data_IF_978263711794
#
_entry.id   IF_978263711794
#
_cell.length_a   1.000
_cell.length_b   1.000
_cell.length_c   1.000
_cell.angle_alpha   90.00
_cell.angle_beta   90.00
_cell.angle_gamma   90.00
#
_symmetry.space_group_name_H-M   'P 1'
#
loop_
_entity.id
_entity.type
_entity.pdbx_description
1 polymer ?
#
# COMPACT_ATOMS: atom_id res chain seq x y z
N UNK A 1 -17.19 -25.76 1.03
CA UNK A 1 -16.64 -24.69 2.13
C UNK A 1 -15.00 -23.95 1.97
N UNK A 2 -15.03 -22.81 2.07
CA UNK A 2 -13.58 -22.33 1.30
C UNK A 2 -12.57 -22.28 2.92
N UNK A 3 -11.25 -22.85 2.38
CA UNK A 3 -10.52 -22.78 3.44
C UNK A 3 -9.59 -21.36 3.64
N UNK A 4 -9.25 -21.17 4.68
CA UNK A 4 -8.87 -19.80 5.41
C UNK A 4 -7.90 -19.64 6.36
N UNK A 5 -7.00 -18.71 6.76
CA UNK A 5 -6.35 -18.68 7.93
C UNK A 5 -7.01 -17.29 8.67
N UNK A 6 -8.05 -17.69 9.80
CA UNK A 6 -8.61 -16.67 10.92
C UNK A 6 -8.08 -16.39 11.93
N UNK A 7 -7.98 -15.01 12.68
CA UNK A 7 -7.43 -15.01 13.72
C UNK A 7 -9.31 -14.98 14.44
N UNK A 8 -8.72 -15.52 15.69
CA UNK A 8 -10.20 -16.07 16.10
C UNK A 8 -10.45 -15.14 17.43
N UNK A 9 -10.01 -13.86 17.92
CA UNK A 9 -9.67 -13.28 18.87
C UNK A 9 -8.04 -11.80 18.52
N UNK A 10 -8.24 -11.30 19.01
CA UNK A 10 -6.93 -9.81 18.91
C UNK A 10 -5.75 -10.78 18.82
N UNK A 11 -4.92 -10.63 18.79
CA UNK A 11 -3.75 -10.87 19.33
C UNK A 11 -3.07 -12.30 19.49
N UNK A 12 -3.76 -12.95 18.84
CA UNK A 12 -3.32 -14.32 18.71
C UNK A 12 -2.67 -14.59 17.50
N UNK A 13 -2.35 -15.89 17.05
CA UNK A 13 -1.45 -16.39 15.91
C UNK A 13 -2.88 -16.80 14.89
N UNK A 14 -2.68 -16.83 13.99
CA UNK A 14 -4.28 -17.37 12.53
C UNK A 14 -4.32 -18.89 12.88
N UNK A 15 -5.70 -19.73 12.81
CA UNK A 15 -5.82 -20.79 13.22
C UNK A 15 -6.49 -21.23 11.27
N UNK A 16 -6.78 -22.71 11.33
CA UNK A 16 -7.47 -23.01 10.17
C UNK A 16 -8.47 -22.95 10.31
N UNK A 17 -9.68 -22.01 9.56
CA UNK A 17 -10.52 -21.66 9.33
C UNK A 17 -11.72 -21.98 8.16
N UNK A 18 -12.93 -22.19 8.17
CA UNK A 18 -13.82 -22.77 6.85
C UNK A 18 -15.19 -22.44 7.19
N UNK A 19 -15.42 -21.53 5.51
CA UNK A 19 -16.67 -20.80 6.07
C UNK A 19 -17.57 -20.72 4.59
N UNK A 20 -18.63 -20.87 4.67
CA UNK A 20 -19.26 -21.43 3.58
C UNK A 20 -19.35 -20.51 2.37
N UNK A 21 -19.05 -20.61 1.05
CA UNK A 21 -19.00 -19.44 0.55
C UNK A 21 -20.27 -18.96 0.27
N UNK A 22 -20.98 -17.58 0.00
CA UNK A 22 -21.83 -16.91 -0.13
C UNK A 22 -22.13 -16.67 -1.90
N UNK A 23 -23.86 -16.94 -2.20
CA UNK A 23 -23.87 -16.76 -3.70
C UNK A 23 -23.65 -15.03 -3.91
N UNK A 24 -23.02 -15.12 -5.11
CA UNK A 24 -22.47 -13.94 -6.03
C UNK A 24 -23.82 -13.05 -5.97
N UNK A 25 -23.82 -11.54 -5.65
CA UNK A 25 -24.19 -10.74 -6.15
C UNK A 25 -24.07 -10.19 -7.61
N UNK A 26 -25.35 -9.89 -7.87
CA UNK A 26 -25.13 -9.21 -9.24
C UNK A 26 -24.13 -9.08 -10.20
N UNK A 27 -23.77 -8.18 -8.80
CA UNK A 27 -22.34 -7.50 -9.27
C UNK A 27 -20.90 -7.74 -8.76
N UNK A 28 -20.75 -8.95 -8.34
CA UNK A 28 -19.43 -9.54 -7.71
C UNK A 28 -18.84 -10.39 -8.56
N UNK A 29 -17.20 -10.33 -7.99
CA UNK A 29 -16.34 -11.16 -8.99
C UNK A 29 -16.26 -12.13 -7.85
N UNK A 30 -16.37 -13.48 -8.02
CA UNK A 30 -14.91 -14.44 -7.32
C UNK A 30 -14.05 -14.55 -7.77
N UNK A 31 -12.70 -14.58 -6.94
CA UNK A 31 -11.68 -14.98 -7.29
C UNK A 31 -11.16 -15.92 -6.39
N UNK A 32 -10.57 -17.04 -7.24
CA UNK A 32 -9.63 -17.85 -6.73
C UNK A 32 -8.30 -17.46 -6.65
N UNK A 33 -7.98 -17.24 -5.18
CA UNK A 33 -6.76 -16.57 -4.86
C UNK A 33 -5.46 -17.16 -4.98
N UNK A 34 -4.60 -17.01 -5.46
CA UNK A 34 -3.22 -17.44 -6.01
C UNK A 34 -1.95 -17.08 -4.95
N UNK A 35 -1.88 -15.93 -4.75
CA UNK A 35 -1.00 -15.59 -3.72
C UNK A 35 -1.74 -14.31 -2.80
N UNK A 36 -1.14 -13.91 -1.71
CA UNK A 36 -1.68 -12.60 -1.12
C UNK A 36 -0.33 -11.70 0.01
N UNK A 37 0.02 -10.60 -0.45
CA UNK A 37 0.46 -10.36 0.67
C UNK A 37 0.44 -9.92 1.80
N UNK A 38 1.31 -10.12 2.80
CA UNK A 38 0.87 -9.13 4.30
C UNK A 38 1.52 -7.72 4.34
N UNK A 39 0.67 -6.89 4.80
CA UNK A 39 0.36 -5.68 5.31
C UNK A 39 0.47 -5.42 6.79
N UNK A 40 1.43 -4.32 7.24
CA UNK A 40 1.47 -3.84 8.39
C UNK A 40 -0.17 -3.55 8.70
N UNK A 41 -1.25 -3.27 7.63
CA UNK A 41 -2.68 -3.05 8.08
C UNK A 41 -3.39 -4.28 8.31
N UNK A 42 -2.95 -5.53 7.47
CA UNK A 42 -3.61 -7.08 8.55
C UNK A 42 -3.06 -7.18 9.75
N UNK A 43 -1.53 -6.67 10.51
CA UNK A 43 -1.56 -6.88 11.24
C UNK A 43 -2.57 -5.94 12.30
N UNK A 44 -2.40 -4.70 11.94
CA UNK A 44 -3.10 -3.57 12.74
C UNK A 44 -4.66 -4.33 13.06
N UNK A 45 -5.47 -4.83 11.73
CA UNK A 45 -6.53 -5.43 11.51
C UNK A 45 -6.53 -6.58 13.12
N UNK A 46 -5.77 -7.44 12.74
CA UNK A 46 -5.42 -8.74 13.78
C UNK A 46 -5.53 -8.57 15.29
N UNK A 47 -4.52 -7.58 15.43
CA UNK A 47 -4.38 -7.33 16.80
C UNK A 47 -5.68 -6.02 17.36
N UNK A 48 -6.65 -5.90 16.32
CA UNK A 48 -7.67 -5.26 16.98
C UNK A 48 -6.73 -3.41 17.08
N UNK A 49 -5.68 -2.75 16.52
CA UNK A 49 -5.32 -1.95 17.05
C UNK A 49 -6.21 -0.49 16.81
N UNK A 50 -6.67 -0.29 15.99
CA UNK A 50 -7.48 0.39 15.58
C UNK A 50 -9.06 0.11 15.99
N UNK A 51 -9.47 -0.63 17.02
CA UNK A 51 -10.55 -1.12 17.87
C UNK A 51 -12.20 -1.29 16.80
N UNK A 52 -11.92 -1.74 15.34
CA UNK A 52 -12.98 -2.18 14.38
C UNK A 52 -12.67 -3.34 14.44
N UNK A 53 -12.16 -4.40 14.62
CA UNK A 53 -11.85 -5.60 14.30
C UNK A 53 -13.20 -6.09 14.61
N UNK A 54 -13.81 -7.13 13.83
CA UNK A 54 -14.77 -8.30 14.47
C UNK A 54 -14.51 -9.52 14.28
N UNK A 55 -14.44 -10.90 15.28
CA UNK A 55 -13.49 -12.25 15.16
C UNK A 55 -14.62 -12.78 15.06
N UNK A 56 -14.69 -14.18 14.13
CA UNK A 56 -13.08 -14.58 13.71
C UNK A 56 -12.87 -13.88 12.49
N UNK A 57 -11.91 -13.13 12.56
CA UNK A 57 -11.30 -12.29 10.95
C UNK A 57 -10.42 -12.97 10.56
N UNK A 58 -10.52 -13.46 8.75
CA UNK A 58 -9.76 -13.35 8.10
C UNK A 58 -9.23 -11.88 7.01
N UNK A 59 -7.89 -11.96 7.45
CA UNK A 59 -7.18 -11.00 7.17
C UNK A 59 -6.68 -10.60 5.68
N UNK A 60 -5.74 -9.96 4.90
CA UNK A 60 -5.48 -10.29 3.78
C UNK A 60 -6.12 -9.02 2.83
N UNK A 61 -5.32 -8.26 1.85
CA UNK A 61 -6.31 -6.96 1.24
C UNK A 61 -5.40 -7.26 0.00
N UNK A 62 -4.24 -7.50 -0.37
CA UNK A 62 -2.60 -7.83 -1.31
C UNK A 62 -3.08 -8.69 -2.20
N UNK A 63 -4.58 -9.43 -2.95
CA UNK A 63 -4.41 -10.28 -3.38
C UNK A 63 -4.81 -10.56 -4.56
N UNK A 64 -3.66 -11.61 -5.24
CA UNK A 64 -3.70 -12.11 -6.67
C UNK A 64 -4.29 -13.18 -6.79
N UNK A 65 -4.90 -13.36 -8.01
CA UNK A 65 -5.45 -14.87 -8.83
C UNK A 65 -6.34 -14.75 -9.54
N UNK A 66 -7.20 -15.54 -9.62
CA UNK A 66 -8.14 -15.66 -11.21
C UNK A 66 -9.69 -15.51 -10.92
N UNK A 67 -10.22 -14.64 -11.87
CA UNK A 67 -12.03 -15.17 -11.75
C UNK A 67 -12.45 -16.49 -11.89
N UNK A 68 -12.94 -16.90 -10.99
CA UNK A 68 -13.72 -18.05 -11.15
C UNK A 68 -15.49 -17.99 -11.43
N UNK A 69 -16.14 -17.31 -11.12
CA UNK A 69 -17.28 -16.69 -10.71
C UNK A 69 -17.06 -15.15 -11.13
N UNK A 70 -18.89 -15.47 -12.23
CA UNK A 70 -19.06 -13.89 -12.08
C UNK A 70 -20.46 -13.16 -11.51
N UNK A 71 -21.09 -12.42 -11.14
CA UNK A 71 -22.54 -12.11 -11.41
C UNK A 71 -23.23 -11.88 -12.15
N UNK A 72 -24.65 -11.71 -12.47
CA UNK A 72 -25.05 -11.90 -13.47
C UNK A 72 -25.33 -10.04 -14.13
N UNK A 73 -24.67 -9.32 -13.56
CA UNK A 73 -24.53 -7.91 -14.09
C UNK A 73 -22.89 -7.75 -14.67
N UNK A 74 -21.84 -8.90 -13.67
CA UNK A 74 -20.79 -8.18 -14.24
C UNK A 74 -20.62 -8.22 -15.89
N UNK A 75 -19.65 -7.10 -16.06
CA UNK A 75 -19.35 -6.93 -17.59
C UNK A 75 -17.98 -6.43 -17.45
N UNK A 76 -17.23 -6.11 -16.53
CA UNK A 76 -15.44 -6.09 -16.85
C UNK A 76 -14.87 -7.07 -16.82
N UNK A 77 -15.24 -7.89 -16.21
CA UNK A 77 -14.33 -9.20 -15.70
C UNK A 77 -15.11 -10.86 -16.76
N UNK A 78 -13.91 -11.56 -17.28
CA UNK A 78 -14.22 -12.93 -17.81
C UNK A 78 -13.45 -14.14 -16.65
N UNK A 79 -14.37 -15.17 -16.69
CA UNK A 79 -13.60 -16.30 -16.04
C UNK A 79 -12.20 -16.23 -16.79
N UNK A 80 -10.92 -16.61 -15.55
CA UNK A 80 -10.13 -16.98 -16.13
C UNK A 80 -8.78 -16.06 -16.26
N UNK A 81 -9.89 -14.22 -15.97
CA UNK A 81 -9.17 -13.33 -15.98
C UNK A 81 -7.71 -13.51 -14.72
N UNK A 82 -6.48 -13.17 -15.18
CA UNK A 82 -5.82 -12.80 -13.98
C UNK A 82 -5.84 -11.20 -13.41
N UNK A 83 -6.31 -11.26 -12.13
CA UNK A 83 -6.74 -9.96 -11.31
C UNK A 83 -6.24 -10.04 -10.01
N UNK A 84 -6.01 -8.44 -9.65
CA UNK A 84 -6.09 -8.14 -7.93
C UNK A 84 -7.23 -7.61 -7.13
N UNK A 85 -7.20 -7.68 -5.94
CA UNK A 85 -7.94 -7.23 -5.29
C UNK A 85 -7.00 -6.42 -4.00
N UNK A 86 -7.58 -5.11 -3.88
CA UNK A 86 -6.11 -4.35 -2.68
C UNK A 86 -7.38 -3.88 -1.47
N UNK A 87 -7.26 -2.68 -1.02
CA UNK A 87 -7.82 -2.83 0.08
C UNK A 87 -9.27 -2.27 0.41
N UNK A 88 -10.12 -1.86 -0.65
CA UNK A 88 -11.53 -2.07 -0.83
C UNK A 88 -12.01 -3.20 -1.66
N UNK A 89 -12.85 -3.71 -1.56
CA UNK A 89 -13.67 -4.39 -2.45
C UNK A 89 -14.86 -4.25 -2.78
N UNK A 90 -15.77 -3.01 -2.56
CA UNK A 90 -16.89 -2.48 -3.08
C UNK A 90 -17.02 -1.05 -2.89
N UNK A 91 -17.74 -0.29 -3.98
CA UNK A 91 -18.41 1.20 -3.67
C UNK A 91 -20.04 1.51 -3.89
N UNK A 92 -20.40 2.45 -3.45
CA UNK A 92 -21.76 2.76 -4.43
C UNK A 92 -22.05 2.91 -5.74
N UNK A 93 -20.88 2.72 -6.40
CA UNK A 93 -20.94 3.18 -8.37
C UNK A 93 -21.85 4.81 -8.40
N UNK A 94 -22.09 5.49 -7.55
CA UNK A 94 -23.33 6.59 -8.07
C UNK A 94 -23.12 7.96 -7.26
N UNK A 95 -22.51 7.78 -6.31
CA UNK A 95 -22.13 9.31 -5.65
C UNK A 95 -21.02 10.21 -6.77
N UNK A 96 -20.75 11.39 -6.14
CA UNK A 96 -20.52 12.36 -6.99
C UNK A 96 -18.66 11.74 -6.74
N UNK A 97 -17.77 11.36 -5.67
CA UNK A 97 -16.70 10.67 -6.14
C UNK A 97 -16.58 9.34 -7.13
N UNK A 98 -17.51 8.69 -6.65
CA UNK A 98 -17.64 7.69 -7.74
C UNK A 98 -17.78 8.09 -9.20
N UNK A 99 -17.97 8.77 -9.82
CA UNK A 99 -18.77 9.15 -10.88
C UNK A 99 -17.47 10.63 -11.87
N UNK A 100 -16.34 10.67 -10.67
CA UNK A 100 -15.15 11.17 -10.74
C UNK A 100 -13.96 10.37 -11.21
N UNK A 101 -14.56 8.81 -10.84
CA UNK A 101 -13.53 8.09 -10.63
C UNK A 101 -12.09 8.10 -9.35
N UNK A 102 -12.87 8.79 -8.68
CA UNK A 102 -11.96 8.96 -6.90
C UNK A 102 -12.96 7.87 -5.83
N UNK A 103 -13.24 6.78 -6.33
CA UNK A 103 -13.69 5.92 -5.55
C UNK A 103 -13.32 5.62 -4.38
N UNK A 104 -12.28 5.86 -4.34
CA UNK A 104 -11.46 5.27 -2.91
C UNK A 104 -11.75 6.84 -1.76
N UNK A 105 -12.47 8.27 -2.16
CA UNK A 105 -13.49 8.99 -0.90
C UNK A 105 -15.02 8.52 -1.18
N UNK A 106 -15.61 7.80 -1.22
CA UNK A 106 -16.77 6.78 -1.64
C UNK A 106 -16.95 6.66 0.10
N UNK A 107 -17.96 7.48 0.05
CA UNK A 107 -18.53 7.56 1.49
C UNK A 107 -19.43 5.76 2.32
N UNK A 108 -19.29 5.02 0.93
CA UNK A 108 -20.22 3.81 1.04
C UNK A 108 -18.84 2.57 0.91
N UNK A 109 -17.52 3.52 0.96
CA UNK A 109 -16.38 2.26 0.61
C UNK A 109 -16.27 0.81 1.32
N UNK A 110 -16.49 -0.34 1.05
CA UNK A 110 -16.05 -1.40 1.88
C UNK A 110 -14.84 -2.13 1.93
N UNK A 111 -14.34 -2.41 2.71
CA UNK A 111 -13.01 -2.62 3.21
C UNK A 111 -12.45 -4.44 3.36
N UNK A 112 -11.67 -4.86 2.26
CA UNK A 112 -11.73 -5.60 2.13
C UNK A 112 -11.69 -6.81 3.32
N UNK A 113 -11.05 -6.41 4.00
CA UNK A 113 -10.53 -7.00 5.45
C UNK A 113 -11.80 -6.70 6.78
N UNK A 114 -12.36 -5.99 6.25
CA UNK A 114 -13.30 -5.52 7.37
C UNK A 114 -14.73 -5.40 7.07
N UNK A 115 -15.56 -5.54 5.99
CA UNK A 115 -16.70 -5.60 5.41
C UNK A 115 -16.89 -7.21 4.90
N UNK A 116 -15.44 -8.12 4.72
CA UNK A 116 -16.12 -9.31 4.71
C UNK A 116 -14.55 -9.93 5.07
N UNK A 117 -15.31 -11.09 4.61
CA UNK A 117 -13.06 -12.26 4.88
C UNK A 117 -12.17 -11.93 3.67
N UNK A 118 -11.11 -11.76 3.92
CA UNK A 118 -10.08 -11.13 3.05
C UNK A 118 -9.51 -12.29 2.60
N UNK A 119 -8.58 -11.90 1.72
CA UNK A 119 -7.35 -12.64 0.89
C UNK A 119 -6.71 -13.80 1.76
N UNK A 120 -6.78 -13.96 3.10
CA UNK A 120 -5.90 -15.37 3.85
C UNK A 120 -6.88 -16.29 3.52
N UNK A 121 -7.49 -16.42 2.29
CA UNK A 121 -8.59 -17.35 2.55
C UNK A 121 -8.57 -17.95 0.91
N UNK A 122 -9.06 -19.64 0.37
CA UNK A 122 -9.03 -19.85 -0.80
C UNK A 122 -9.30 -18.85 -1.90
N UNK A 123 -10.97 -18.51 -1.44
CA UNK A 123 -11.24 -17.86 -2.30
C UNK A 123 -12.01 -16.11 -1.91
N UNK A 124 -12.05 -15.35 -2.37
CA UNK A 124 -12.59 -13.82 -2.03
C UNK A 124 -13.39 -13.59 -3.22
N UNK A 125 -14.45 -12.62 -2.76
CA UNK A 125 -15.28 -12.01 -3.92
C UNK A 125 -15.61 -10.46 -3.50
N UNK A 126 -15.38 -9.75 -4.31
CA UNK A 126 -15.72 -8.39 -4.55
C UNK A 126 -16.57 -7.39 -6.17
N UNK A 127 -16.79 -6.69 -5.48
CA UNK A 127 -17.15 -5.63 -6.50
C UNK A 127 -16.44 -5.51 -7.70
N UNK A 128 -17.22 -5.74 -8.67
CA UNK A 128 -16.36 -5.96 -10.28
C UNK A 128 -15.38 -4.61 -10.53
N UNK A 129 -15.58 -3.44 -9.79
CA UNK A 129 -15.21 -1.92 -10.33
C UNK A 129 -13.97 -2.33 -9.28
N UNK A 130 -14.01 -2.93 -7.91
CA UNK A 130 -12.85 -3.05 -6.93
C UNK A 130 -11.64 -3.79 -7.32
N UNK A 131 -12.42 -5.12 -8.41
CA UNK A 131 -11.28 -6.14 -9.07
C UNK A 131 -10.43 -5.33 -10.12
N UNK A 132 -9.11 -5.70 -10.43
CA UNK A 132 -8.25 -4.69 -11.09
C UNK A 132 -7.78 -5.82 -11.88
N UNK A 133 -7.84 -6.09 -13.45
CA UNK A 133 -7.02 -6.77 -14.42
C UNK A 133 -5.35 -6.03 -14.09
N UNK A 134 -4.67 -7.35 -13.62
CA UNK A 134 -3.16 -7.20 -14.36
C UNK A 134 -2.86 -7.44 -15.20
N UNK A 135 -1.66 -6.35 -15.77
CA UNK A 135 -1.20 -5.94 -16.97
C UNK A 135 0.08 -7.26 -17.10
N UNK A 136 0.08 -7.48 -18.67
CA UNK A 136 1.27 -8.10 -19.27
C UNK A 136 2.74 -7.95 -18.93
N UNK A 137 3.70 -8.55 -17.99
CA UNK A 137 5.13 -7.62 -17.91
C UNK A 137 5.09 -7.35 -16.42
N UNK A 138 3.76 -7.36 -15.57
CA UNK A 138 3.85 -7.54 -13.86
C UNK A 138 3.94 -8.94 -13.75
N UNK A 139 5.41 -9.35 -12.71
CA UNK A 139 5.78 -10.48 -12.47
C UNK A 139 4.02 -10.73 -11.26
N UNK A 140 3.25 -11.62 -11.48
CA UNK A 140 2.06 -11.86 -10.43
C UNK A 140 2.63 -12.27 -9.02
N UNK A 141 3.32 -13.43 -8.85
CA UNK A 141 3.94 -13.66 -7.51
C UNK A 141 4.46 -12.77 -6.89
N UNK A 142 4.69 -11.41 -7.56
CA UNK A 142 5.26 -10.50 -6.55
C UNK A 142 4.09 -8.92 -6.00
N UNK A 143 3.01 -9.43 -7.17
CA UNK A 143 2.30 -8.33 -7.16
C UNK A 143 1.26 -7.53 -6.17
N UNK A 144 0.97 -8.62 -5.36
CA UNK A 144 0.39 -8.31 -4.36
C UNK A 144 0.21 -7.36 -3.65
N UNK A 145 1.57 -6.94 -3.51
CA UNK A 145 1.88 -5.63 -2.31
C UNK A 145 1.57 -4.36 -3.53
N UNK A 146 1.47 -4.30 -4.54
CA UNK A 146 1.35 -3.26 -5.56
C UNK A 146 -0.21 -2.52 -4.83
N UNK A 147 -1.28 -3.46 -5.04
CA UNK A 147 -1.93 -3.27 -4.75
C UNK A 147 -2.46 -2.74 -3.05
N UNK A 148 -1.86 -2.09 -2.37
CA UNK A 148 -1.66 -1.52 -0.99
C UNK A 148 -0.51 -0.78 -1.10
N UNK A 149 1.08 -1.45 -0.94
CA UNK A 149 2.04 -0.30 -0.64
C UNK A 149 2.18 0.81 -2.20
N UNK A 150 2.02 -0.04 -2.85
CA UNK A 150 2.27 0.42 -4.17
C UNK A 150 1.60 1.40 -4.52
N UNK A 151 0.46 1.43 -4.63
CA UNK A 151 -0.58 2.52 -4.64
C UNK A 151 -0.48 3.46 -3.70
N UNK A 152 -0.30 3.07 -2.74
CA UNK A 152 -0.35 4.31 -1.41
C UNK A 152 1.16 5.20 -1.75
N UNK A 153 1.98 4.52 -2.31
CA UNK A 153 3.00 5.81 -2.78
C UNK A 153 2.97 6.50 -3.90
N UNK A 154 2.46 5.86 -5.20
CA UNK A 154 2.33 6.08 -6.59
C UNK A 154 0.77 7.29 -6.70
N UNK A 155 0.06 6.94 -5.57
CA UNK A 155 -0.77 8.34 -5.95
C UNK A 155 -0.43 9.39 -5.75
N UNK A 156 0.32 9.60 -4.71
CA UNK A 156 1.17 11.23 -4.80
C UNK A 156 2.12 11.44 -6.01
N UNK A 157 1.72 10.36 -6.80
CA UNK A 157 2.42 11.54 -8.27
C UNK A 157 1.46 11.88 -9.26
N UNK A 158 0.62 10.89 -9.11
CA UNK A 158 -0.75 10.99 -10.04
C UNK A 158 -1.05 12.35 -9.41
N UNK A 159 -1.69 12.63 -8.22
CA UNK A 159 -2.47 14.27 -7.12
C UNK A 159 -1.79 14.98 -7.47
N UNK A 160 -0.37 14.92 -7.25
CA UNK A 160 0.33 16.46 -7.62
C UNK A 160 1.34 16.18 -8.55
N UNK A 161 1.12 15.77 -9.65
CA UNK A 161 2.12 15.93 -10.88
C UNK A 161 3.16 15.82 -10.48
N UNK A 162 3.47 15.30 -9.65
CA UNK A 162 5.07 14.86 -9.60
C UNK A 162 5.66 14.41 -11.14
N UNK A 163 6.95 15.14 -11.19
CA UNK A 163 8.02 14.29 -12.41
C UNK A 163 9.00 14.38 -12.15
N UNK A 164 9.87 14.25 -13.53
CA UNK A 164 11.57 14.73 -13.45
C UNK A 164 12.36 15.86 -12.72
N UNK A 165 11.68 16.32 -12.97
CA UNK A 165 12.46 18.09 -12.23
C UNK A 165 11.94 18.53 -10.95
N UNK A 166 11.32 17.40 -10.08
CA UNK A 166 11.29 17.18 -8.98
C UNK A 166 12.59 16.73 -8.17
N UNK A 167 12.74 17.22 -7.22
CA UNK A 167 13.66 16.66 -6.12
C UNK A 167 12.95 15.84 -4.78
N UNK A 168 13.03 14.74 -4.75
CA UNK A 168 12.01 14.25 -3.75
C UNK A 168 12.90 13.34 -2.62
N UNK A 169 12.66 13.39 -1.34
CA UNK A 169 12.61 12.68 -0.08
C UNK A 169 11.91 11.84 -0.26
N UNK A 170 11.99 10.60 0.60
CA UNK A 170 11.74 9.52 0.92
C UNK A 170 12.09 9.44 2.79
N UNK A 171 10.82 9.14 3.26
CA UNK A 171 11.21 9.15 4.68
C UNK A 171 11.05 7.77 5.18
N UNK A 172 11.89 6.89 5.70
CA UNK A 172 11.27 5.36 6.12
C UNK A 172 11.30 4.76 4.93
N UNK A 173 12.65 3.72 4.99
CA UNK A 173 12.64 2.85 3.68
C UNK A 173 12.71 1.21 4.53
N UNK A 174 10.83 1.12 4.35
CA UNK A 174 10.28 0.06 4.85
C UNK A 174 9.64 -0.63 3.69
N UNK A 175 8.65 -1.02 3.70
CA UNK A 175 7.50 -1.92 2.93
C UNK A 175 6.76 -0.80 1.94
N UNK A 176 7.12 0.44 1.98
CA UNK A 176 6.39 1.76 1.34
C UNK A 176 7.48 1.96 0.49
N UNK A 177 8.08 2.67 1.19
CA UNK A 177 9.60 3.20 1.09
C UNK A 177 10.43 2.70 -0.63
N UNK A 178 10.78 1.38 -0.45
CA UNK A 178 11.36 0.83 -1.19
C UNK A 178 10.86 0.60 -2.61
N UNK A 179 9.21 1.18 -2.63
CA UNK A 179 8.33 1.08 -3.86
C UNK A 179 8.66 2.55 -4.27
N UNK A 180 8.13 3.46 -3.66
CA UNK A 180 8.72 4.93 -3.72
C UNK A 180 10.04 5.12 -4.36
N UNK A 181 11.17 4.96 -3.86
CA UNK A 181 12.36 4.89 -4.36
C UNK A 181 12.49 4.61 -5.98
N UNK A 182 11.90 3.41 -6.01
CA UNK A 182 11.28 3.02 -7.81
C UNK A 182 10.82 3.55 -8.26
N UNK A 183 9.49 3.85 -7.86
CA UNK A 183 8.80 4.94 -8.90
C UNK A 183 9.36 6.50 -9.10
N UNK A 184 9.84 6.60 -8.27
CA UNK A 184 9.84 8.40 -7.99
C UNK A 184 11.58 8.16 -8.93
N UNK A 185 12.24 7.14 -8.74
CA UNK A 185 13.40 6.72 -9.99
C UNK A 185 12.84 6.67 -11.10
N UNK A 186 12.43 5.76 -11.65
CA UNK A 186 11.33 5.52 -12.81
C UNK A 186 10.83 6.75 -13.55
N UNK A 187 10.42 7.66 -12.98
CA UNK A 187 10.02 8.79 -13.20
C UNK A 187 10.94 10.11 -13.41
N UNK A 188 12.10 9.71 -13.53
CA UNK A 188 13.55 10.72 -13.17
C UNK A 188 13.45 11.40 -12.71
N UNK A 189 12.94 11.31 -11.25
CA UNK A 189 13.57 12.55 -10.67
C UNK A 189 14.67 12.10 -9.60
N UNK A 190 14.92 12.90 -9.04
CA UNK A 190 16.10 13.00 -8.03
C UNK A 190 15.88 12.67 -6.47
N UNK A 191 16.27 11.44 -6.23
CA UNK A 191 15.60 10.91 -5.16
C UNK A 191 16.73 10.60 -3.70
N UNK A 192 15.87 11.30 -2.51
CA UNK A 192 16.96 10.63 -1.59
C UNK A 192 16.24 10.36 -0.79
N UNK A 193 16.76 9.28 -0.35
CA UNK A 193 16.31 8.13 1.00
C UNK A 193 16.55 8.53 2.58
N UNK A 194 15.65 8.76 3.41
CA UNK A 194 15.77 8.62 4.59
C UNK A 194 15.75 7.87 5.27
N UNK A 195 16.80 6.79 6.01
CA UNK A 195 17.30 5.51 6.65
C UNK A 195 17.57 5.95 7.98
N UNK A 196 17.17 4.90 8.86
CA UNK A 196 17.88 4.75 9.86
C UNK A 196 18.91 3.54 10.59
N UNK A 197 19.34 3.31 9.20
CA UNK A 197 19.67 2.07 9.04
C UNK A 197 21.01 1.99 7.94
N UNK A 198 22.34 1.90 8.26
CA UNK A 198 23.33 1.84 6.95
C UNK A 198 23.37 0.59 6.60
N UNK A 199 23.25 -0.45 6.50
CA UNK A 199 22.97 -2.28 6.25
C UNK A 199 22.63 -1.88 4.95
N UNK A 200 21.78 -1.12 4.25
CA UNK A 200 21.25 -1.47 3.46
C UNK A 200 21.45 -0.17 2.04
N UNK A 201 22.30 0.68 2.59
CA UNK A 201 22.83 1.29 1.52
C UNK A 201 23.04 1.29 0.47
N UNK A 202 24.26 0.03 0.17
CA UNK A 202 23.96 -0.47 -1.13
C UNK A 202 22.68 -1.25 -2.26
N UNK A 203 22.14 -1.05 -1.22
CA UNK A 203 20.50 -1.66 -1.98
C UNK A 203 19.70 -0.48 -2.28
N UNK A 204 19.33 0.15 -1.47
CA UNK A 204 18.67 1.51 -1.83
C UNK A 204 19.36 1.92 -2.89
N UNK A 205 20.76 2.62 -3.07
CA UNK A 205 21.67 2.57 -4.17
C UNK A 205 20.78 2.22 -5.41
N UNK A 206 20.63 0.95 -5.29
CA UNK A 206 20.84 -0.32 -6.24
C UNK A 206 19.31 -0.35 -6.49
N UNK A 207 17.98 0.01 -5.75
CA UNK A 207 16.81 0.20 -5.94
C UNK A 207 16.96 1.90 -6.80
N UNK A 208 17.36 3.21 -6.67
CA UNK A 208 17.30 4.19 -7.65
C UNK A 208 17.89 5.42 -6.73
N UNK A 209 18.26 5.35 -5.26
CA UNK A 209 17.88 6.30 -4.62
C UNK A 209 19.83 7.19 -5.05
N UNK A 210 19.49 8.40 -5.14
CA UNK A 210 20.63 9.28 -5.61
C UNK A 210 21.54 9.60 -4.61
N UNK A 211 20.69 9.90 -3.29
CA UNK A 211 21.42 10.10 -1.89
C UNK A 211 20.67 9.44 -0.74
N UNK A 212 21.26 8.96 -0.27
CA UNK A 212 21.08 8.48 1.44
C UNK A 212 21.43 9.47 2.36
N UNK A 213 20.41 9.92 3.52
CA UNK A 213 20.60 10.79 4.70
C UNK A 213 20.21 9.74 5.70
N UNK A 214 21.03 9.75 7.31
CA UNK A 214 20.17 9.26 8.44
C UNK A 214 18.99 10.09 8.69
N UNK A 215 18.16 9.51 8.95
CA UNK A 215 16.71 10.42 9.54
C UNK A 215 17.30 10.06 10.90
N UNK A 216 18.02 9.75 11.51
CA UNK A 216 18.35 10.00 12.85
C UNK A 216 19.44 11.02 13.21
N UNK A 217 20.22 11.50 11.90
CA UNK A 217 21.20 12.60 12.21
C UNK A 217 20.73 14.36 11.88
N UNK A 218 20.30 14.86 13.34
CA UNK A 218 19.38 15.97 12.77
C UNK A 218 20.26 16.75 12.15
N UNK A 219 22.16 17.11 12.21
CA UNK A 219 22.50 17.83 11.68
C UNK A 219 23.23 17.09 10.35
N UNK A 220 23.22 16.44 9.46
CA UNK A 220 22.69 15.88 8.43
C UNK A 220 21.36 16.87 7.60
N UNK A 221 20.25 15.96 8.56
CA UNK A 221 19.06 17.06 8.03
C UNK A 221 18.89 18.21 7.84
N UNK A 222 18.99 19.42 8.76
CA UNK A 222 19.68 20.55 8.32
C UNK A 222 20.83 20.71 7.23
N UNK A 223 21.74 20.27 7.33
CA UNK A 223 22.88 20.46 6.09
C UNK A 223 22.01 20.53 4.87
N UNK A 224 21.16 19.63 4.50
CA UNK A 224 20.35 19.92 3.20
C UNK A 224 19.70 21.31 2.92
N UNK A 225 19.16 21.74 4.06
CA UNK A 225 18.61 23.02 3.30
C UNK A 225 17.30 22.83 2.82
N UNK A 226 16.78 24.16 1.80
CA UNK A 226 15.78 23.73 1.64
C UNK A 226 15.56 23.02 0.30
N UNK A 227 15.73 21.84 -0.06
CA UNK A 227 16.02 21.56 -1.31
C UNK A 227 14.85 20.89 -2.23
N UNK A 228 14.19 20.17 -0.88
CA UNK A 228 13.07 19.47 -1.61
C UNK A 228 11.82 19.66 -1.94
N UNK A 229 11.25 19.27 -3.47
CA UNK A 229 9.92 20.04 -4.17
C UNK A 229 8.71 19.28 -3.30
N UNK A 230 9.09 17.59 -2.83
CA UNK A 230 7.83 16.83 -2.26
C UNK A 230 8.90 15.98 -1.69
N UNK A 231 8.23 15.81 -0.24
CA UNK A 231 8.73 14.93 0.67
C UNK A 231 7.40 13.93 0.93
N UNK A 232 8.24 12.64 0.76
CA UNK A 232 7.10 11.37 1.31
C UNK A 232 7.26 10.73 2.42
N UNK A 233 6.40 10.30 3.29
CA UNK A 233 6.62 10.15 4.73
C UNK A 233 6.20 9.12 5.11
N UNK A 234 6.78 7.33 4.98
CA UNK A 234 6.11 6.03 4.90
C UNK A 234 5.71 5.72 6.37
N UNK A 235 6.47 6.16 7.28
CA UNK A 235 7.35 5.91 8.79
C UNK A 235 5.36 5.91 9.32
N UNK A 236 5.36 4.91 10.38
CA UNK A 236 4.18 4.88 11.52
C UNK A 236 5.00 5.21 12.74
N UNK A 237 6.28 6.08 12.74
CA UNK A 237 6.70 6.74 13.80
C UNK A 237 6.35 8.05 14.26
N UNK A 238 6.76 8.59 14.95
CA UNK A 238 7.03 10.09 15.35
C UNK A 238 8.24 11.03 15.32
N UNK A 239 8.53 11.07 14.31
CA UNK A 239 9.83 12.09 14.33
C UNK A 239 9.74 13.74 14.57
N UNK A 240 10.62 14.29 14.17
CA UNK A 240 10.49 15.87 14.11
C UNK A 240 10.08 16.45 12.79
N UNK A 241 8.97 16.63 12.78
CA UNK A 241 8.41 17.06 11.66
C UNK A 241 8.85 18.66 10.78
N UNK A 242 9.11 18.97 12.07
CA UNK A 242 9.50 20.41 11.90
C UNK A 242 10.70 20.26 10.86
N UNK A 243 11.95 19.79 11.58
CA UNK A 243 13.47 19.50 10.55
C UNK A 243 13.10 18.88 9.48
N UNK A 244 12.01 18.10 9.11
CA UNK A 244 12.08 17.22 7.73
C UNK A 244 11.00 19.10 7.18
N UNK A 245 9.93 18.89 7.32
CA UNK A 245 9.50 20.50 6.56
C UNK A 245 10.52 21.73 6.30
N UNK A 246 11.22 22.02 7.36
CA UNK A 246 12.24 22.75 6.71
C UNK A 246 13.35 22.37 5.70
N UNK A 247 13.06 20.93 5.44
CA UNK A 247 14.45 20.77 3.66
C UNK A 247 13.33 21.11 2.82
N UNK A 248 11.88 21.43 2.91
CA UNK A 248 11.22 21.55 2.03
C UNK A 248 11.45 22.51 1.39
N UNK A 249 11.44 22.93 -0.28
CA UNK A 249 11.39 24.37 -0.71
C UNK A 249 10.37 24.75 -0.38
N UNK A 250 10.41 26.67 -0.54
CA UNK A 250 9.03 27.41 -0.83
C UNK A 250 8.11 26.42 -2.00
N UNK A 251 7.08 26.54 -1.40
CA UNK A 251 5.64 26.43 -2.52
C UNK A 251 5.73 24.51 -2.51
N UNK A 252 6.62 24.11 -1.97
CA UNK A 252 6.70 22.30 -1.86
C UNK A 252 5.90 21.57 -0.38
N UNK A 253 5.96 20.17 -0.47
CA UNK A 253 4.91 19.46 0.10
C UNK A 253 5.95 18.14 0.76
N UNK A 254 5.40 18.53 2.06
CA UNK A 254 5.40 17.04 2.96
C UNK A 254 3.71 16.21 2.84
N UNK A 255 4.47 14.95 2.17
CA UNK A 255 2.88 14.31 2.52
C UNK A 255 3.43 12.90 3.66
N UNK A 256 1.83 12.69 3.74
CA UNK A 256 2.37 11.29 4.70
C UNK A 256 1.16 10.38 3.68
N UNK A 257 2.15 9.18 4.15
CA UNK A 257 1.14 7.96 3.60
C UNK A 257 1.17 6.25 4.31
N UNK A 258 2.34 6.89 5.74
CA UNK A 258 2.03 6.04 7.15
C UNK A 258 1.57 6.75 7.86
N UNK A 259 0.54 6.08 8.35
CA UNK A 259 -0.12 5.86 9.79
C UNK A 259 0.58 6.21 10.87
N UNK A 260 0.84 7.34 11.18
CA UNK A 260 1.44 7.89 12.59
C UNK A 260 0.10 8.40 13.24
N UNK A 261 0.21 7.70 14.38
CA UNK A 261 -1.15 7.99 15.48
C UNK A 261 -0.90 9.07 16.51
N UNK A 262 0.44 9.54 16.84
CA UNK A 262 0.32 11.25 17.54
C UNK A 262 0.33 11.95 16.74
N UNK A 263 -0.26 12.79 16.85
CA UNK A 263 -0.51 14.11 16.54
C UNK A 263 0.49 14.87 15.71
N UNK A 264 0.83 15.29 14.38
CA UNK A 264 1.68 16.16 14.01
C UNK A 264 2.01 17.09 14.48
N UNK A 265 2.86 17.71 14.78
CA UNK A 265 3.28 19.07 15.81
C UNK A 265 4.70 19.60 14.68
N UNK A 266 4.02 20.83 13.94
CA UNK A 266 4.79 21.63 13.07
C UNK A 266 4.36 23.03 13.66
N UNK A 267 5.34 23.86 13.68
CA UNK A 267 5.71 25.28 13.53
C UNK A 267 4.57 26.27 12.05
N UNK A 268 3.46 27.24 12.66
CA UNK A 268 2.70 27.77 11.19
C UNK A 268 4.00 28.51 10.42
N UNK A 269 4.91 28.93 11.16
CA UNK A 269 6.11 29.87 10.83
C UNK A 269 6.54 28.68 10.28
N UNK A 270 7.11 27.66 10.05
CA UNK A 270 7.60 26.62 9.14
C UNK A 270 6.62 26.65 7.97
N UNK A 271 5.41 27.09 7.82
CA UNK A 271 4.84 26.86 7.08
C UNK A 271 4.48 27.98 5.87
N UNK A 272 4.18 29.19 7.10
CA UNK A 272 4.00 30.63 6.27
C UNK A 272 5.58 31.16 5.56
N UNK A 273 6.55 30.93 6.00
CA UNK A 273 7.58 31.26 5.89
C UNK A 273 8.01 30.62 4.27
N UNK A 274 7.44 30.00 3.70
CA UNK A 274 7.90 28.85 2.49
C UNK A 274 6.40 28.69 1.41
N UNK A 275 5.02 29.14 2.32
CA UNK A 275 4.16 28.51 1.82
C UNK A 275 4.45 27.29 1.65
N UNK A 276 4.81 27.02 2.16
CA UNK A 276 4.70 24.93 2.51
C UNK A 276 3.28 24.46 2.45
N UNK A 277 3.16 23.36 2.29
CA UNK A 277 1.88 22.44 2.23
C UNK A 277 2.50 21.25 3.16
N UNK A 278 1.23 20.56 3.91
CA UNK A 278 1.64 19.42 4.28
C UNK A 278 -0.44 18.98 4.15
N UNK A 279 0.12 17.70 3.80
CA UNK A 279 -0.91 16.85 3.49
C UNK A 279 -0.90 15.39 3.69
N UNK A 280 -1.93 14.52 3.34
CA UNK A 280 -1.79 13.01 3.73
C UNK A 280 -3.20 12.08 2.56
N UNK A 281 -2.20 11.18 2.23
CA UNK A 281 -3.41 10.46 1.59
C UNK A 281 -3.49 8.79 1.49
N UNK A 282 -5.13 8.02 1.29
CA UNK A 282 -5.04 6.87 1.42
C UNK A 282 -4.15 5.99 0.45
N UNK A 283 -4.69 5.11 0.19
CA UNK A 283 -4.84 4.10 -0.89
C UNK A 283 -5.03 5.00 -2.26
N UNK A 284 -5.28 4.51 -3.66
CA UNK A 284 -5.73 5.03 -4.48
C UNK A 284 -6.91 4.55 -4.91
N UNK A 285 -7.55 5.37 -6.34
CA UNK A 285 -8.83 4.90 -7.18
C UNK A 285 -8.85 3.37 -7.73
N UNK A 286 -9.45 2.76 -8.01
CA UNK A 286 -9.40 1.87 -8.92
C UNK A 286 -8.53 2.44 -10.80
N UNK A 287 -8.54 3.46 -11.15
CA UNK A 287 -8.19 4.33 -11.99
C UNK A 287 -6.47 4.21 -11.96
N UNK A 288 -6.71 4.67 -10.72
CA UNK A 288 -5.07 5.00 -9.89
C UNK A 288 -4.29 3.71 -10.34
N UNK A 289 -4.70 2.42 -8.81
CA UNK A 289 -4.12 1.04 -9.53
C UNK A 289 -4.03 0.85 -10.48
N UNK A 290 -4.84 0.59 -11.85
CA UNK A 290 -4.63 0.16 -13.13
C UNK A 290 -3.00 1.16 -13.85
N UNK A 291 -3.81 3.04 -13.57
CA UNK A 291 -2.36 3.38 -14.32
C UNK A 291 -1.12 3.15 -13.58
N UNK A 292 -1.42 2.79 -11.94
CA UNK A 292 0.01 2.41 -11.39
C UNK A 292 0.81 0.55 -12.30
N UNK A 293 -0.23 -0.23 -12.25
CA UNK A 293 0.36 -1.69 -12.97
C UNK A 293 0.87 -1.49 -14.21
N UNK A 294 0.29 -0.59 -15.06
CA UNK A 294 0.58 0.01 -16.20
C UNK A 294 2.44 0.08 -16.24
N UNK A 295 2.23 1.41 -15.31
CA UNK A 295 3.36 2.04 -15.20
C UNK A 295 4.68 0.83 -14.67
N UNK A 296 4.05 0.30 -13.78
CA UNK A 296 4.99 -0.97 -13.59
C UNK A 296 5.27 -2.01 -14.10
N UNK A 297 4.33 -2.40 -15.44
CA UNK A 297 4.50 -2.93 -16.36
C UNK A 297 5.70 -2.89 -17.57
N UNK A 298 5.53 -1.38 -17.63
CA UNK A 298 6.18 -0.23 -18.29
C UNK A 298 7.80 -0.37 -18.00
N UNK A 299 8.02 0.06 -16.69
CA UNK A 299 9.59 0.46 -16.08
C UNK A 299 9.92 -0.76 -15.21
N UNK A 300 9.07 -1.63 -15.11
CA UNK A 300 9.76 -2.76 -14.57
C UNK A 300 10.00 -2.79 -12.50
N UNK A 301 9.06 -2.21 -11.86
CA UNK A 301 8.82 -1.70 -11.04
C UNK A 301 8.41 -2.69 -10.27
N UNK A 302 8.66 -3.27 -9.76
CA UNK A 302 8.51 -4.34 -8.54
C UNK A 302 8.75 -4.39 -7.15
N UNK A 303 7.78 -4.79 -6.28
CA UNK A 303 8.61 -4.92 -5.11
C UNK A 303 9.41 -6.16 -4.60
N UNK A 304 10.70 -5.92 -3.83
CA UNK A 304 11.14 -6.91 -3.02
C UNK A 304 9.77 -7.45 -2.16
N UNK A 305 10.09 -9.14 -2.40
CA UNK A 305 9.18 -9.70 -1.44
C UNK A 305 10.59 -10.96 -1.19
N UNK A 306 9.56 -11.57 0.35
CA UNK A 306 10.14 -12.87 0.82
C UNK A 306 8.52 -13.62 0.75
N UNK A 307 8.80 -14.85 -0.17
CA UNK A 307 7.62 -16.02 -0.40
C UNK A 307 7.28 -16.54 0.69
N UNK A 308 6.34 -16.98 1.13
CA UNK A 308 5.62 -18.09 2.03
C UNK A 308 4.45 -19.17 1.63
N UNK A 309 5.09 -20.46 2.24
CA UNK A 309 3.34 -20.94 1.79
C UNK A 309 2.22 -20.48 2.87
N UNK A 310 0.97 -20.53 2.35
CA UNK A 310 0.24 -20.21 3.66
C UNK A 310 -0.13 -21.23 4.79
N UNK A 311 0.59 -22.25 4.79
CA UNK A 311 0.53 -23.05 6.02
C UNK A 311 1.82 -22.63 7.07
N UNK A 312 2.58 -21.64 6.29
CA UNK A 312 3.88 -20.74 7.01
C UNK A 312 3.08 -19.18 7.54
N UNK A 313 1.70 -18.99 7.70
CA UNK A 313 1.33 -17.63 7.79
C UNK A 313 1.66 -17.03 9.26
N UNK A 314 1.95 -17.76 10.26
CA UNK A 314 2.19 -17.00 11.32
C UNK A 314 3.58 -17.45 11.58
N UNK A 315 4.73 -17.87 10.69
CA UNK A 315 6.25 -17.45 10.50
C UNK A 315 5.98 -16.30 9.74
N UNK A 316 5.29 -16.13 8.78
CA UNK A 316 5.80 -14.90 7.87
C UNK A 316 5.26 -13.48 8.90
N UNK A 317 3.99 -13.16 9.84
CA UNK A 317 3.53 -13.01 10.45
C UNK A 317 4.06 -12.25 11.70
N UNK A 318 4.82 -12.99 12.21
CA UNK A 318 5.95 -12.93 13.32
C UNK A 318 6.94 -12.15 12.56
N UNK A 319 7.52 -12.60 12.04
CA UNK A 319 8.49 -12.38 11.36
C UNK A 319 8.09 -10.26 10.42
N UNK A 320 7.11 -10.32 10.20
CA UNK A 320 6.38 -8.59 10.14
C UNK A 320 6.55 -8.05 11.31
N UNK A 321 5.87 -8.36 12.34
CA UNK A 321 5.86 -7.88 13.48
C UNK A 321 7.30 -7.69 14.08
N UNK A 322 8.18 -8.12 14.22
CA UNK A 322 9.98 -8.62 14.19
C UNK A 322 10.71 -7.04 13.32
N UNK A 323 9.94 -6.46 12.15
CA UNK A 323 10.45 -6.33 11.08
C UNK A 323 11.76 -6.83 10.66
N UNK A 324 11.90 -8.01 10.33
CA UNK A 324 13.14 -8.85 9.92
C UNK A 324 12.64 -9.57 7.89
N UNK A 325 11.18 -9.05 7.83
CA UNK A 325 10.96 -9.01 6.54
C UNK A 325 11.39 -8.44 5.62
N UNK A 326 12.48 -8.66 4.51
CA UNK A 326 12.95 -7.71 3.85
C UNK A 326 12.01 -7.37 2.16
N UNK A 327 11.37 -6.41 2.59
CA UNK A 327 10.98 -5.28 2.76
C UNK A 327 8.76 -6.10 2.85
N UNK A 328 8.89 -7.11 1.56
CA UNK A 328 6.97 -7.50 1.69
C UNK A 328 7.36 -9.49 1.63
N UNK A 329 6.11 -9.75 2.24
CA UNK A 329 6.07 -10.85 2.26
C UNK A 329 4.51 -11.26 1.99
N UNK A 330 5.04 -12.03 0.93
CA UNK A 330 3.74 -12.72 0.41
C UNK A 330 3.19 -14.24 0.31
N UNK A 331 2.36 -14.80 0.75
CA UNK A 331 1.55 -16.01 0.79
C UNK A 331 0.97 -16.66 -0.74
N UNK A 332 1.64 -18.00 -0.36
CA UNK A 332 0.97 -18.62 -1.97
C UNK A 332 0.35 -20.18 -1.42
N UNK A 333 -0.50 -20.33 -2.06
CA UNK A 333 -1.11 -21.46 -1.93
C UNK A 333 -0.30 -22.91 -2.47
#
# INVERSE_FOLDING_TARGET
MIKAFAALEAKKGLEVFEFEAQPLKPNEVQIKVESCGICHSDLSAIDNSWGASKFPMVAGHEVIGKVIGIGSKVSLHKIGNRVGLGWHCGYCNSCEHCNLGDHNFCGSTKKTVFSQHGGFAEEVSADEVSVIPIPEGVKLEDAGPLLCGGITVFTPIVEFDINSSHKVGIIGIGGLGHLAIQFYKALGCHVTAFTNSNDKNDLLTSLGADEIVSSTDSLSIKALGAQFDFLISTVNVKLDWNLFLNTVKPRGRLHFVGAVLDPIAVSVFSLMGGRRSISGSPVGSPKNITKMLNFCAEHKVSPMVEHFSFSDINIAINKLRANKVRFRAVLTW
#
